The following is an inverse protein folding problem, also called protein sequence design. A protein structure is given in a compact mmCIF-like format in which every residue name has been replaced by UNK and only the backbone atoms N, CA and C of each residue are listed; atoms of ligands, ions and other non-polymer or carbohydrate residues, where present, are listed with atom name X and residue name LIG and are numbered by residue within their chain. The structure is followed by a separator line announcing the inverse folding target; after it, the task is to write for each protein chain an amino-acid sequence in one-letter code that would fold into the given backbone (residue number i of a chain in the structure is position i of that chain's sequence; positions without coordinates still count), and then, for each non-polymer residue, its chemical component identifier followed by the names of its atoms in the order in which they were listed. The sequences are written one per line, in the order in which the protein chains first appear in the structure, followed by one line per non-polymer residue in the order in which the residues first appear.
data_IF_446240629211
#
_entry.id   IF_446240629211
#
_cell.length_a   1.000
_cell.length_b   1.000
_cell.length_c   1.000
_cell.angle_alpha   90.00
_cell.angle_beta   90.00
_cell.angle_gamma   90.00
#
_symmetry.space_group_name_H-M   'P 1'
#
loop_
_entity.id
_entity.type
_entity.pdbx_description
1 polymer ?
#
# COMPACT_ATOMS: atom_id res chain seq x y z
N UNK A 1 -0.03 4.94 9.94
CA UNK A 1 -0.43 3.96 8.86
C UNK A 1 -1.90 3.92 8.43
N UNK A 2 -2.75 3.43 9.25
CA UNK A 2 -4.02 3.21 8.81
C UNK A 2 -4.19 4.15 7.59
N UNK A 3 -4.51 5.35 7.72
CA UNK A 3 -4.63 6.78 6.25
C UNK A 3 -3.76 6.43 5.32
N UNK A 4 -2.67 5.86 5.22
CA UNK A 4 -1.61 5.60 4.26
C UNK A 4 -1.91 4.51 3.33
N UNK A 5 -2.78 3.11 4.46
CA UNK A 5 -2.73 2.19 3.69
C UNK A 5 -4.40 1.98 3.02
N UNK A 6 -5.31 3.35 3.51
CA UNK A 6 -5.96 4.00 3.34
C UNK A 6 -6.16 4.49 1.77
N UNK A 7 -5.17 5.52 1.40
CA UNK A 7 -4.63 6.29 0.42
C UNK A 7 -3.91 5.26 -0.54
N UNK A 8 -3.17 4.32 -0.06
CA UNK A 8 -2.61 3.16 -1.04
C UNK A 8 -3.86 2.52 -2.00
N UNK A 9 -4.67 2.02 -1.20
CA UNK A 9 -5.51 1.28 -1.47
C UNK A 9 -6.58 2.37 -2.60
N UNK A 10 -6.95 3.68 -2.39
CA UNK A 10 -7.60 4.52 -3.08
C UNK A 10 -7.09 4.91 -4.43
N UNK A 11 -5.72 5.31 -4.31
CA UNK A 11 -4.71 5.97 -5.12
C UNK A 11 -4.27 4.55 -6.10
N UNK A 12 -4.73 3.01 -5.73
CA UNK A 12 -4.87 1.89 -7.14
C UNK A 12 -5.88 2.06 -7.84
N UNK A 13 -6.78 2.67 -7.38
CA UNK A 13 -8.37 2.27 -7.75
C UNK A 13 -8.10 3.87 -9.02
N UNK A 14 -7.19 4.81 -8.31
CA UNK A 14 -7.36 6.20 -9.46
C UNK A 14 -6.36 5.48 -10.47
N UNK A 15 -5.22 4.70 -10.12
CA UNK A 15 -4.02 4.46 -11.24
C UNK A 15 -4.90 3.27 -12.55
N UNK A 16 -5.44 2.63 -11.75
CA UNK A 16 -5.97 1.10 -12.92
C UNK A 16 -6.74 1.91 -13.80
N UNK A 17 -7.17 3.31 -13.73
CA UNK A 17 -8.02 3.42 -15.14
C UNK A 17 -7.08 4.38 -16.08
N UNK A 18 -6.08 4.32 -16.09
CA UNK A 18 -4.56 4.87 -16.92
C UNK A 18 -4.19 3.32 -17.80
N UNK A 19 -4.78 1.81 -17.63
CA UNK A 19 -4.35 0.53 -17.73
C UNK A 19 -5.47 -0.26 -18.20
N UNK A 20 -5.31 -0.67 -19.79
CA UNK A 20 -6.26 -1.60 -20.03
C UNK A 20 -6.46 -2.79 -19.09
N UNK A 21 -7.75 -3.04 -18.50
CA UNK A 21 -8.25 -3.61 -18.13
C UNK A 21 -8.14 -5.32 -18.00
N UNK A 22 -7.34 -5.90 -19.46
CA UNK A 22 -7.16 -7.16 -19.64
C UNK A 22 -5.39 -6.97 -19.53
N UNK A 23 -4.83 -5.95 -19.27
CA UNK A 23 -3.34 -6.20 -19.14
C UNK A 23 -3.11 -6.58 -17.91
N UNK A 24 -1.79 -7.07 -17.86
CA UNK A 24 -0.70 -7.96 -17.20
C UNK A 24 -0.78 -6.80 -15.70
N UNK A 25 -0.36 -5.60 -15.83
CA UNK A 25 -0.25 -4.90 -14.91
C UNK A 25 -1.59 -4.34 -14.38
N UNK A 26 -2.66 -4.08 -15.29
CA UNK A 26 -4.07 -3.67 -14.67
C UNK A 26 -4.18 -4.91 -13.40
N UNK A 27 -4.06 -6.32 -13.55
CA UNK A 27 -4.37 -7.28 -12.56
C UNK A 27 -3.39 -6.94 -11.60
N UNK A 28 -2.43 -6.64 -11.81
CA UNK A 28 -0.99 -6.37 -11.07
C UNK A 28 -1.48 -4.97 -9.64
N UNK A 29 -1.40 -4.20 -10.48
CA UNK A 29 -2.91 -3.57 -9.89
C UNK A 29 -3.97 -3.72 -8.54
N UNK A 30 -4.79 -4.28 -9.31
CA UNK A 30 -5.77 -4.78 -8.53
C UNK A 30 -5.40 -5.44 -7.57
N UNK A 31 -4.40 -6.71 -7.23
CA UNK A 31 -3.80 -7.92 -6.87
C UNK A 31 -3.45 -6.45 -5.45
N UNK A 32 -2.64 -5.83 -5.60
CA UNK A 32 -1.90 -4.87 -4.71
C UNK A 32 -3.27 -4.07 -3.84
N UNK A 33 -4.24 -3.35 -4.80
CA UNK A 33 -5.24 -3.20 -4.04
C UNK A 33 -5.75 -3.49 -3.48
N UNK A 34 -6.30 -4.98 -3.50
CA UNK A 34 -6.79 -5.79 -2.69
C UNK A 34 -5.87 -5.96 -0.87
N UNK A 35 -4.99 -6.01 -1.31
CA UNK A 35 -3.69 -6.10 -0.43
C UNK A 35 -3.89 -4.75 0.75
N UNK A 36 -3.73 -3.65 0.05
CA UNK A 36 -3.54 -2.23 0.59
C UNK A 36 -4.96 -2.32 1.32
N UNK A 37 -5.98 -2.36 0.53
CA UNK A 37 -7.32 -2.48 1.22
C UNK A 37 -7.87 -3.55 2.86
N UNK A 38 -6.94 -4.62 3.03
CA UNK A 38 -7.09 -5.73 3.20
C UNK A 38 -6.33 -5.02 4.68
N UNK A 39 -5.06 -4.61 4.33
CA UNK A 39 -4.21 -3.91 5.02
C UNK A 39 -4.96 -2.99 6.31
N UNK A 40 -5.37 -2.11 5.11
CA UNK A 40 -6.66 -0.98 6.30
C UNK A 40 -7.29 -1.45 7.07
N UNK A 41 -8.03 -2.35 6.70
CA UNK A 41 -9.21 -3.18 7.48
C UNK A 41 -8.49 -3.68 8.76
N UNK A 42 -7.12 -4.50 8.47
CA UNK A 42 -6.72 -5.27 9.52
C UNK A 42 -6.02 -4.15 10.89
N UNK A 43 -5.38 -2.61 10.20
CA UNK A 43 -4.58 -1.38 11.11
C UNK A 43 -6.69 -1.01 11.88
N UNK A 44 -7.37 -0.78 11.18
CA UNK A 44 -8.79 -0.45 11.87
C UNK A 44 -8.93 -1.39 13.20
N UNK A 45 -9.05 -2.66 12.44
CA UNK A 45 -9.61 -3.71 13.68
C UNK A 45 -8.51 -3.73 14.89
N UNK A 46 -7.16 -3.58 14.83
CA UNK A 46 -6.46 -3.31 15.72
C UNK A 46 -6.96 -2.16 16.74
N UNK A 47 -7.20 -1.04 16.16
CA UNK A 47 -7.44 0.20 16.81
C UNK A 47 -8.43 0.31 17.80
N UNK A 48 -9.47 -0.46 16.79
CA UNK A 48 -10.72 -0.05 17.46
C UNK A 48 -11.04 -1.07 18.69
N UNK A 49 -10.17 -2.83 18.41
CA UNK A 49 -10.07 -3.32 19.41
C UNK A 49 -8.98 -2.81 20.87
N UNK A 50 -8.22 -1.53 20.76
CA UNK A 50 -7.52 -1.43 21.42
C UNK A 50 -8.22 0.37 22.05
N UNK A 51 -9.67 0.43 21.89
CA UNK A 51 -10.26 1.33 22.21
C UNK A 51 -9.61 2.81 21.80
N UNK A 52 -8.84 2.31 20.57
CA UNK A 52 -8.26 4.41 20.25
C UNK A 52 -9.18 4.54 19.06
N UNK A 53 -9.97 5.72 19.60
CA UNK A 53 -10.02 6.99 18.15
C UNK A 53 -9.06 6.90 16.72
N UNK A 54 -9.65 6.68 15.98
CA UNK A 54 -9.02 6.81 14.61
C UNK A 54 -9.69 7.39 13.12
N UNK A 55 -8.75 7.77 12.42
CA UNK A 55 -9.53 8.73 11.50
C UNK A 55 -9.69 8.00 9.92
N UNK A 56 -10.79 8.24 9.40
CA UNK A 56 -11.40 7.96 8.06
C UNK A 56 -10.60 8.20 7.19
N UNK A 57 -9.72 9.63 6.96
CA UNK A 57 -9.19 10.23 6.29
C UNK A 57 -8.12 9.43 5.20
N UNK A 58 -7.46 10.35 4.52
CA UNK A 58 -6.02 9.71 3.29
C UNK A 58 -5.12 10.48 3.62
N UNK A 59 -3.92 9.81 3.68
CA UNK A 59 -2.72 10.92 3.81
C UNK A 59 -2.42 11.51 2.65
N UNK A 60 -1.67 12.19 2.91
CA UNK A 60 -1.53 13.15 1.73
C UNK A 60 -0.48 12.23 0.71
N UNK A 61 -0.37 10.88 0.46
CA UNK A 61 0.19 10.31 -0.64
C UNK A 61 -1.13 10.20 -1.52
N UNK A 62 -2.44 10.57 -0.77
CA UNK A 62 -3.54 10.46 -2.19
C UNK A 62 -3.64 11.85 -2.74
N UNK A 63 -3.42 12.68 -1.96
CA UNK A 63 -3.25 14.12 -2.79
C UNK A 63 -2.85 14.15 -3.87
N UNK A 64 -0.99 13.52 -3.50
CA UNK A 64 0.08 13.82 -4.47
C UNK A 64 -0.02 13.32 -5.10
N UNK A 65 -1.10 11.56 -5.27
CA UNK A 65 -1.29 11.12 -6.26
C UNK A 65 -2.49 11.70 -7.24
N UNK A 66 -3.09 12.99 -7.63
CA UNK A 66 -4.02 13.23 -8.33
C UNK A 66 -2.94 14.13 -9.46
N UNK A 67 -1.68 14.47 -8.76
CA UNK A 67 -1.06 15.02 -10.06
C UNK A 67 -0.23 14.30 -10.59
N UNK A 68 -0.11 13.13 -10.30
CA UNK A 68 1.04 12.12 -11.11
C UNK A 68 -0.07 11.61 -12.48
N UNK A 69 0.56 11.99 -13.82
CA UNK A 69 -0.06 12.21 -14.80
C UNK A 69 0.27 10.55 -15.58
N UNK A 70 1.69 10.25 -15.85
CA UNK A 70 2.25 9.44 -16.94
C UNK A 70 2.08 8.06 -16.03
N UNK A 71 1.69 6.84 -17.00
CA UNK A 71 1.18 5.66 -16.72
C UNK A 71 2.82 5.09 -15.56
N UNK A 72 3.71 5.43 -16.32
CA UNK A 72 5.26 5.18 -16.17
C UNK A 72 5.16 5.50 -14.24
N UNK A 73 5.21 6.65 -13.81
CA UNK A 73 5.41 7.90 -13.27
C UNK A 73 4.34 7.04 -12.19
N UNK A 74 3.16 6.76 -12.56
CA UNK A 74 1.97 6.14 -11.70
C UNK A 74 2.82 4.59 -11.16
N UNK A 75 3.37 3.72 -11.66
CA UNK A 75 3.81 2.51 -11.16
C UNK A 75 4.74 3.46 -9.87
N UNK A 76 5.93 3.98 -10.78
CA UNK A 76 6.74 4.47 -9.58
C UNK A 76 6.34 4.79 -8.42
N UNK A 77 5.60 5.93 -8.44
CA UNK A 77 4.82 6.33 -7.39
C UNK A 77 4.40 5.46 -6.40
N UNK A 78 3.98 3.97 -7.05
CA UNK A 78 3.24 3.58 -6.00
C UNK A 78 4.40 2.81 -5.25
N UNK A 79 5.11 2.12 -6.14
CA UNK A 79 6.41 1.45 -5.49
C UNK A 79 7.08 2.09 -4.47
N UNK A 80 7.64 3.71 -4.56
CA UNK A 80 7.72 4.62 -3.78
C UNK A 80 7.08 4.78 -2.50
N UNK A 81 5.75 4.84 -2.50
CA UNK A 81 4.76 4.78 -1.14
C UNK A 81 5.09 3.27 -0.45
N UNK A 82 4.83 2.17 -1.23
CA UNK A 82 5.26 0.99 -0.39
C UNK A 82 6.70 0.85 0.33
N UNK A 83 7.64 1.35 -0.23
CA UNK A 83 8.60 1.13 -0.01
C UNK A 83 9.19 2.33 1.07
N UNK A 84 8.26 3.66 1.66
CA UNK A 84 7.92 3.88 2.48
C UNK A 84 7.21 3.28 3.29
N UNK A 85 6.28 2.91 3.37
CA UNK A 85 5.28 2.20 4.21
C UNK A 85 6.33 0.70 5.05
N UNK A 86 7.02 0.25 3.85
CA UNK A 86 7.83 -0.93 4.73
C UNK A 86 9.17 -0.53 5.54
N UNK A 87 9.65 0.95 5.32
CA UNK A 87 10.36 1.40 6.53
C UNK A 87 9.72 1.97 7.49
N UNK A 88 8.28 2.61 7.45
CA UNK A 88 7.63 2.48 8.60
C UNK A 88 7.15 1.60 9.61
N UNK A 89 6.85 0.35 8.73
CA UNK A 89 6.69 -1.24 9.49
C UNK A 89 8.07 -1.24 10.65
N UNK A 90 9.39 -1.57 9.91
CA UNK A 90 10.52 -1.54 10.33
C UNK A 90 11.09 -1.05 11.39
N UNK A 91 10.68 0.36 11.01
CA UNK A 91 10.91 1.07 12.38
C UNK A 91 9.91 1.54 13.82
N UNK A 92 8.66 0.57 13.66
CA UNK A 92 8.05 0.41 14.43
C UNK A 92 7.55 -0.89 15.58
N UNK A 93 8.30 -2.23 14.56
CA UNK A 93 7.98 -3.41 15.19
C UNK A 93 8.48 -3.72 16.18
N UNK A 94 9.36 -3.01 16.74
CA UNK A 94 10.25 -3.01 18.03
C UNK A 94 9.49 -2.92 19.02
N UNK A 95 8.81 -1.71 18.87
CA UNK A 95 7.89 -1.50 20.37
C UNK A 95 6.33 -1.74 19.86
N UNK A 96 5.80 -2.64 19.13
CA UNK A 96 4.37 -3.68 19.29
C UNK A 96 4.93 -4.18 20.09
N UNK A 97 3.57 -4.44 20.87
CA UNK A 97 2.77 -6.04 21.73
C UNK A 97 3.13 -7.54 20.62
N UNK A 98 3.01 -8.67 21.28
CA UNK A 98 3.66 -9.60 20.39
C UNK A 98 1.86 -9.71 19.31
N UNK A 99 0.92 -9.59 19.15
CA UNK A 99 0.09 -9.52 18.57
C UNK A 99 -0.23 -8.67 17.66
N UNK A 100 0.11 -7.48 17.54
CA UNK A 100 0.34 -6.07 16.47
C UNK A 100 1.17 -6.21 16.15
N UNK A 101 2.20 -6.61 16.73
CA UNK A 101 3.78 -7.28 15.62
C UNK A 101 4.09 -8.53 14.93
N UNK A 102 3.10 -9.41 15.08
CA UNK A 102 2.96 -10.09 14.06
C UNK A 102 1.95 -9.74 12.64
N UNK A 103 0.77 -9.04 13.13
CA UNK A 103 0.11 -8.38 11.74
C UNK A 103 0.98 -7.56 11.34
N UNK A 104 1.39 -6.57 11.58
CA UNK A 104 2.44 -5.91 10.93
C UNK A 104 3.39 -6.40 10.53
N UNK A 105 4.02 -7.52 10.59
CA UNK A 105 5.09 -8.28 9.87
C UNK A 105 4.54 -9.17 8.83
N UNK A 106 3.26 -9.53 9.09
CA UNK A 106 2.52 -9.82 7.75
C UNK A 106 2.11 -8.81 6.78
N UNK A 107 1.88 -7.71 7.30
CA UNK A 107 1.34 -6.72 6.17
C UNK A 107 3.10 -5.87 5.61
N UNK A 108 4.18 -5.74 6.22
CA UNK A 108 5.16 -5.50 5.65
C UNK A 108 5.72 -6.44 4.64
N UNK A 109 5.69 -7.77 4.90
CA UNK A 109 5.66 -9.18 3.70
C UNK A 109 5.36 -8.61 2.77
N UNK A 110 3.71 -8.55 2.54
CA UNK A 110 2.91 -8.26 1.53
C UNK A 110 2.97 -6.97 0.78
N UNK A 111 3.79 -5.46 1.03
CA UNK A 111 4.36 -4.73 0.72
C UNK A 111 5.61 -4.87 0.13
N UNK A 112 6.39 -6.13 0.11
CA UNK A 112 7.62 -6.22 -0.33
C UNK A 112 7.31 -7.19 -1.14
N UNK A 113 6.41 -7.67 -1.51
CA UNK A 113 5.35 -8.29 -2.69
C UNK A 113 5.01 -8.12 -3.35
N UNK A 114 4.11 -6.68 -2.93
CA UNK A 114 3.60 -5.91 -3.96
C UNK A 114 4.63 -5.25 -4.69
N UNK A 115 5.83 -4.77 -4.26
CA UNK A 115 6.64 -4.32 -5.33
C UNK A 115 7.56 -4.60 -5.78
N UNK A 116 7.93 -6.16 -5.69
CA UNK A 116 8.29 -6.64 -6.14
C UNK A 116 7.43 -7.02 -7.85
N UNK A 117 6.06 -7.45 -7.00
CA UNK A 117 5.03 -7.49 -8.76
C UNK A 117 5.04 -5.96 -9.70
N UNK A 118 5.12 -4.79 -8.87
CA UNK A 118 4.80 -3.61 -9.84
C UNK A 118 6.02 -3.29 -10.62
N UNK A 119 7.56 -3.87 -9.91
CA UNK A 119 8.88 -3.64 -10.42
C UNK A 119 8.55 -4.56 -11.63
N UNK A 120 8.34 -5.64 -11.77
CA UNK A 120 7.92 -6.64 -12.66
C UNK A 120 7.19 -6.21 -13.36
N UNK A 121 6.14 -5.74 -13.29
CA UNK A 121 4.80 -4.49 -14.16
C UNK A 121 5.94 -3.54 -15.10
N UNK A 122 6.46 -2.77 -14.48
CA UNK A 122 7.07 -1.53 -14.92
C UNK A 122 8.44 -2.26 -15.78
N UNK A 123 8.66 -2.57 -15.78
CA UNK A 123 9.68 -3.49 -16.96
C UNK A 123 11.44 -3.88 -15.83
N UNK A 124 10.91 -3.36 -14.87
CA UNK A 124 12.64 -3.42 -13.91
C UNK A 124 13.21 -4.22 -13.68
N UNK A 125 14.44 -4.76 -13.34
CA UNK A 125 14.51 -6.33 -12.65
C UNK A 125 14.18 -6.59 -11.44
N UNK A 126 13.77 -7.33 -10.95
CA UNK A 126 13.51 -7.83 -9.60
C UNK A 126 14.04 -7.68 -8.57
N UNK A 127 13.87 -6.36 -7.10
CA UNK A 127 14.84 -6.33 -6.37
C UNK A 127 15.11 -6.98 -5.22
#
# INVERSE_FOLDING_TARGET
MLEAERAGAKVLVLFMDAFDRRSPEWRVLREVQAREAQNCALIGKLLEKAGVPYSHETSEFYDRALDVDARADKLRYLIQGLRWAVRKFDGALADLDPHSRAVFEKMRASHLDSIAALERAAGGPPG
#
